data_IF_215180797525
#
_entry.id   IF_215180797525
#
_cell.length_a   1.000
_cell.length_b   1.000
_cell.length_c   1.000
_cell.angle_alpha   90.00
_cell.angle_beta   90.00
_cell.angle_gamma   90.00
#
_symmetry.space_group_name_H-M   'P 1'
#
loop_
_entity.id
_entity.type
_entity.pdbx_description
1 polymer ?
#
# COMPACT_ATOMS: atom_id res chain seq x y z
N UNK A 1 27.79 5.66 12.68
CA UNK A 1 26.82 6.17 12.77
C UNK A 1 26.15 5.12 11.49
N UNK A 2 25.17 4.11 11.97
CA UNK A 2 23.86 3.28 10.79
C UNK A 2 22.82 4.43 10.29
N UNK A 3 23.30 4.93 9.38
CA UNK A 3 22.62 5.64 7.96
C UNK A 3 21.59 4.63 8.33
N UNK A 4 20.10 4.22 8.62
CA UNK A 4 19.49 4.00 8.33
C UNK A 4 18.71 4.37 7.07
N UNK A 5 18.50 3.83 6.16
CA UNK A 5 18.27 4.43 5.07
C UNK A 5 16.21 4.83 5.43
N UNK A 6 15.87 6.03 5.06
CA UNK A 6 14.30 6.30 5.51
C UNK A 6 13.75 5.92 4.08
N UNK A 7 13.04 4.90 4.35
CA UNK A 7 12.24 4.30 3.31
C UNK A 7 10.84 5.45 2.79
N UNK A 8 10.76 5.92 1.24
CA UNK A 8 9.76 6.64 1.17
C UNK A 8 8.40 5.65 1.05
N UNK A 9 7.23 5.83 1.60
CA UNK A 9 6.31 5.24 1.68
C UNK A 9 5.13 5.38 1.05
N UNK A 10 4.05 5.55 0.00
CA UNK A 10 3.13 6.20 -0.32
C UNK A 10 1.81 5.32 0.06
N UNK A 11 0.47 6.47 0.70
CA UNK A 11 -0.41 5.42 0.93
C UNK A 11 -1.69 5.89 0.73
N UNK A 12 -2.32 5.74 -1.07
CA UNK A 12 -3.17 6.32 -1.92
C UNK A 12 -3.99 5.42 -1.47
N UNK A 13 -5.44 6.63 -0.66
CA UNK A 13 -7.05 6.13 0.13
C UNK A 13 -6.93 6.00 1.91
N UNK A 14 -7.01 7.53 2.16
CA UNK A 14 -6.84 7.32 3.48
C UNK A 14 -8.08 7.10 4.41
N UNK A 15 -9.03 6.48 3.82
CA UNK A 15 -9.96 5.54 4.36
C UNK A 15 -9.62 4.50 5.24
N UNK A 16 -10.86 3.68 5.34
CA UNK A 16 -10.65 2.74 6.44
C UNK A 16 -9.90 1.55 6.41
N UNK A 17 -9.16 0.94 5.10
CA UNK A 17 -8.17 0.47 4.83
C UNK A 17 -7.00 1.01 4.65
N UNK A 18 -6.47 2.29 4.14
CA UNK A 18 -5.85 2.92 4.29
C UNK A 18 -4.94 3.39 5.62
N UNK A 19 -5.65 3.94 6.15
CA UNK A 19 -5.49 4.44 7.73
C UNK A 19 -5.27 3.03 8.55
N UNK A 20 -5.68 1.87 8.34
CA UNK A 20 -4.92 0.74 8.65
C UNK A 20 -4.16 0.50 8.56
N UNK A 21 -3.49 0.38 7.08
CA UNK A 21 -1.96 -0.21 6.52
C UNK A 21 -0.99 1.17 7.47
N UNK A 22 -1.76 2.15 7.40
CA UNK A 22 -0.60 3.25 8.39
C UNK A 22 -0.60 2.97 10.02
N UNK A 23 -1.61 2.52 10.47
CA UNK A 23 -1.38 1.86 11.25
C UNK A 23 -0.74 1.04 11.39
N UNK A 24 -0.19 0.21 10.62
CA UNK A 24 0.59 -1.00 10.76
C UNK A 24 2.03 -0.57 9.93
N UNK A 25 2.24 0.41 9.35
CA UNK A 25 3.54 1.15 9.57
C UNK A 25 3.92 2.10 10.67
N UNK A 26 2.86 2.25 11.24
CA UNK A 26 3.72 2.90 12.69
C UNK A 26 3.97 1.90 13.74
N UNK A 27 3.59 1.00 13.64
CA UNK A 27 3.98 -0.10 14.39
C UNK A 27 5.40 -1.44 13.85
N UNK A 28 5.85 -0.74 12.59
CA UNK A 28 6.87 -0.87 12.47
C UNK A 28 8.29 -0.98 13.19
N UNK A 29 9.33 -1.60 13.11
CA UNK A 29 10.58 -1.41 13.62
C UNK A 29 11.64 -0.52 12.61
N UNK A 30 10.92 -0.09 11.60
CA UNK A 30 11.53 0.69 10.36
C UNK A 30 11.21 2.15 10.58
N UNK A 31 11.79 3.03 9.97
CA UNK A 31 11.53 4.27 9.97
C UNK A 31 10.93 4.57 8.91
N UNK A 32 10.07 5.29 8.46
CA UNK A 32 9.34 5.59 7.01
C UNK A 32 9.39 7.29 6.95
N UNK A 33 9.47 7.64 5.62
CA UNK A 33 8.83 8.72 5.42
C UNK A 33 7.13 8.64 4.61
N UNK A 34 6.14 9.05 4.86
CA UNK A 34 5.25 8.77 5.01
C UNK A 34 4.57 9.43 4.24
N UNK A 35 3.79 9.33 3.21
CA UNK A 35 2.90 10.27 2.33
C UNK A 35 1.57 9.63 2.08
N UNK A 36 0.39 10.07 2.63
CA UNK A 36 -0.73 9.75 3.13
C UNK A 36 -1.71 10.88 2.20
N UNK A 37 -2.29 10.50 0.87
CA UNK A 37 -2.90 11.00 -0.29
C UNK A 37 -4.34 10.62 -0.05
N UNK A 38 -5.19 11.42 -0.06
CA UNK A 38 -7.06 11.32 0.10
C UNK A 38 -7.51 12.58 -0.33
N UNK A 39 -8.65 12.66 -1.91
CA UNK A 39 -9.02 13.87 -1.92
C UNK A 39 -10.19 14.24 -0.67
N UNK A 40 -10.08 13.69 0.03
CA UNK A 40 -11.39 13.79 1.17
C UNK A 40 -10.32 13.92 2.53
N UNK A 41 -10.94 15.10 3.00
CA UNK A 41 -9.96 15.58 3.96
C UNK A 41 -10.36 15.02 5.31
N UNK A 42 -11.83 14.47 5.48
CA UNK A 42 -12.26 13.70 6.52
C UNK A 42 -11.45 12.25 6.31
N UNK A 43 -11.34 11.66 5.43
CA UNK A 43 -10.38 10.43 5.23
C UNK A 43 -8.69 11.15 5.92
N UNK A 44 -8.65 12.10 5.71
CA UNK A 44 -6.93 12.11 6.02
C UNK A 44 -7.17 12.81 7.70
N UNK A 45 -8.02 13.37 8.30
CA UNK A 45 -8.05 13.57 9.44
C UNK A 45 -8.55 11.77 10.05
N UNK A 46 -9.20 11.32 9.67
CA UNK A 46 -9.45 9.82 10.32
C UNK A 46 -7.90 9.05 10.34
N UNK A 47 -7.51 8.85 9.07
CA UNK A 47 -6.01 8.63 9.13
C UNK A 47 -4.99 8.82 10.21
N UNK A 48 -4.86 10.51 10.59
CA UNK A 48 -4.25 10.89 11.57
C UNK A 48 -4.06 10.58 12.70
N UNK A 49 -5.62 10.41 12.76
CA UNK A 49 -6.14 10.52 14.21
C UNK A 49 -5.97 8.42 14.90
N UNK A 50 -6.12 7.91 13.32
CA UNK A 50 -5.60 6.37 13.97
C UNK A 50 -4.32 6.25 14.39
N UNK A 51 -3.19 7.12 13.22
CA UNK A 51 -1.96 6.66 13.33
C UNK A 51 -1.55 7.38 14.54
N UNK A 52 -1.82 8.62 15.28
CA UNK A 52 -2.10 8.85 16.66
C UNK A 52 -1.86 8.20 17.67
N UNK A 53 -3.13 7.22 17.65
CA UNK A 53 -3.48 6.22 18.43
C UNK A 53 -2.08 5.15 18.87
N UNK A 54 -1.38 5.18 17.63
CA UNK A 54 -0.40 3.64 18.03
C UNK A 54 1.23 3.94 17.56
N UNK A 55 1.32 5.67 17.54
CA UNK A 55 2.53 6.24 17.13
C UNK A 55 3.88 6.16 17.73
N UNK A 56 3.25 5.95 19.30
CA UNK A 56 3.83 6.27 20.69
C UNK A 56 5.56 5.86 20.21
N UNK A 57 5.81 5.17 19.75
CA UNK A 57 7.72 4.47 19.16
C UNK A 57 7.88 5.01 17.99
N UNK A 58 7.42 5.34 17.20
CA UNK A 58 7.86 5.41 15.84
C UNK A 58 8.21 6.70 15.46
N UNK A 59 9.39 6.53 15.05
CA UNK A 59 9.95 8.04 14.37
C UNK A 59 9.70 8.55 13.25
N UNK A 60 8.75 7.24 12.61
CA UNK A 60 8.06 7.87 10.73
C UNK A 60 7.62 9.45 10.66
N UNK A 61 7.82 9.89 9.72
CA UNK A 61 7.06 11.19 9.88
C UNK A 61 6.52 11.25 8.58
N UNK A 62 5.18 11.48 8.50
CA UNK A 62 3.71 11.29 7.68
C UNK A 62 3.06 13.06 7.34
N UNK A 63 2.82 13.10 6.20
CA UNK A 63 2.46 13.76 5.32
C UNK A 63 1.29 13.75 4.81
N UNK A 64 0.41 14.73 5.10
CA UNK A 64 -1.37 14.10 4.66
C UNK A 64 -1.24 15.39 3.53
N UNK A 65 -2.23 14.91 2.35
CA UNK A 65 -2.44 15.77 1.28
C UNK A 65 -3.90 15.04 0.25
N UNK A 66 -4.16 16.30 -0.09
CA UNK A 66 -5.43 15.81 -1.05
C UNK A 66 -5.10 15.37 -2.48
N UNK A 67 -3.25 16.01 -3.00
CA UNK A 67 -3.40 15.38 -4.36
C UNK A 67 -1.30 15.26 -4.29
N UNK A 68 -1.16 14.33 -5.00
CA UNK A 68 -0.18 13.59 -5.72
C UNK A 68 0.88 14.64 -5.66
N UNK A 69 0.94 15.83 -6.52
CA UNK A 69 1.66 16.68 -7.02
C UNK A 69 2.99 17.06 -6.10
N UNK A 70 2.88 16.81 -4.79
CA UNK A 70 4.36 16.89 -4.12
C UNK A 70 4.88 15.59 -3.67
N UNK A 71 4.47 14.47 -4.58
CA UNK A 71 5.64 13.41 -4.04
C UNK A 71 7.28 13.66 -4.68
N UNK A 72 7.93 13.01 -4.08
CA UNK A 72 9.10 12.53 -4.72
C UNK A 72 9.19 11.42 -5.44
N UNK A 73 10.03 12.07 -6.16
CA UNK A 73 10.23 11.39 -7.46
C UNK A 73 10.76 9.83 -7.77
N UNK A 74 10.91 9.51 -6.27
CA UNK A 74 10.92 7.87 -5.77
C UNK A 74 10.20 7.26 -4.72
N UNK A 75 9.42 6.40 -4.66
CA UNK A 75 8.52 6.03 -3.74
C UNK A 75 9.02 4.24 -3.82
N UNK A 76 9.59 4.49 -2.82
CA UNK A 76 10.01 2.54 -2.41
C UNK A 76 8.68 1.60 -2.52
N UNK A 77 7.52 2.03 -1.64
CA UNK A 77 6.26 1.18 -1.71
C UNK A 77 5.35 1.86 -1.72
N UNK A 78 4.45 1.70 -2.52
CA UNK A 78 3.19 2.75 -3.15
C UNK A 78 1.99 1.77 -2.44
N UNK A 79 1.26 1.70 -1.59
CA UNK A 79 -0.32 1.11 -0.76
C UNK A 79 -0.93 1.77 -1.76
N UNK A 80 -1.90 0.94 -2.69
CA UNK A 80 -3.44 1.83 -3.05
C UNK A 80 -4.27 1.58 -2.52
N UNK A 81 -4.99 1.54 -1.92
CA UNK A 81 -6.45 1.39 -0.57
C UNK A 81 -7.24 2.18 -1.49
N UNK A 82 -7.22 2.51 -2.15
CA UNK A 82 -8.86 3.28 -2.76
C UNK A 82 -9.69 2.18 -3.25
N UNK A 83 -11.12 3.23 -3.61
CA UNK A 83 -11.98 1.59 -4.36
C UNK A 83 -11.38 1.48 -5.74
N UNK A 84 -11.93 0.19 -6.10
CA UNK A 84 -11.46 -0.52 -7.53
C UNK A 84 -12.38 0.32 -9.32
N UNK A 85 -13.02 0.80 -8.58
CA UNK A 85 -13.38 1.79 -9.66
C UNK A 85 -12.34 2.72 -10.06
N UNK A 86 -11.73 3.19 -9.59
CA UNK A 86 -10.66 4.53 -9.01
C UNK A 86 -9.03 3.92 -9.42
N UNK A 87 -8.98 2.97 -8.94
CA UNK A 87 -7.93 1.92 -8.80
C UNK A 87 -7.13 2.80 -10.38
N UNK A 88 -7.77 2.02 -10.90
CA UNK A 88 -6.70 2.03 -12.72
C UNK A 88 -6.20 3.58 -13.18
N UNK A 89 -6.65 4.17 -13.04
CA UNK A 89 -6.50 6.04 -13.08
C UNK A 89 -5.41 6.21 -11.91
N UNK A 90 -5.17 5.98 -10.96
CA UNK A 90 -4.77 6.17 -9.65
C UNK A 90 -3.35 5.45 -9.48
N UNK A 91 -3.09 4.78 -10.91
CA UNK A 91 -1.97 3.92 -11.00
C UNK A 91 -1.17 4.27 -12.28
N UNK A 92 -2.32 4.21 -13.07
CA UNK A 92 -1.25 5.20 -13.84
C UNK A 92 -0.72 6.30 -13.47
N UNK A 93 -1.57 7.61 -13.17
CA UNK A 93 -1.01 8.73 -12.85
C UNK A 93 0.09 8.58 -11.95
N UNK A 94 0.27 7.60 -10.59
CA UNK A 94 1.40 7.30 -9.93
C UNK A 94 2.38 7.15 -10.44
N UNK A 95 2.54 5.88 -11.46
CA UNK A 95 3.31 5.24 -12.42
C UNK A 95 4.01 6.29 -13.24
N UNK A 96 3.24 7.61 -13.64
CA UNK A 96 3.91 8.85 -14.91
C UNK A 96 4.61 9.63 -13.87
N UNK A 97 4.37 9.84 -12.40
CA UNK A 97 5.33 10.84 -11.52
C UNK A 97 6.41 10.41 -10.76
N UNK A 98 6.08 9.33 -10.35
CA UNK A 98 7.26 8.63 -9.70
C UNK A 98 7.88 7.33 -10.40
N UNK A 99 8.94 7.05 -9.71
CA UNK A 99 9.73 5.40 -10.07
C UNK A 99 9.26 4.83 -8.91
N UNK A 100 8.26 3.79 -9.03
CA UNK A 100 8.18 2.80 -7.79
C UNK A 100 8.58 1.43 -7.78
N UNK A 101 9.43 1.02 -6.16
CA UNK A 101 10.08 -0.17 -6.69
C UNK A 101 9.09 -1.19 -6.50
N UNK A 102 7.65 -1.17 -5.43
CA UNK A 102 6.86 -1.93 -4.39
C UNK A 102 5.75 -1.31 -4.39
N UNK A 103 4.65 -2.46 -5.06
CA UNK A 103 3.22 -1.84 -5.27
C UNK A 103 2.01 -2.63 -4.34
N UNK A 104 1.73 -2.33 -3.48
CA UNK A 104 0.34 -3.41 -2.85
C UNK A 104 -0.93 -2.99 -3.65
N UNK A 105 -1.63 -3.52 -3.60
CA UNK A 105 -3.46 -3.09 -4.17
C UNK A 105 -4.12 -3.89 -3.38
N UNK A 106 -5.06 -2.78 -3.42
CA UNK A 106 -6.29 -4.04 -2.10
C UNK A 106 -6.90 -4.98 -3.25
N UNK A 107 -7.53 -5.68 -2.60
CA UNK A 107 -8.43 -7.00 -3.36
C UNK A 107 -10.02 -6.20 -3.89
N UNK A 108 -9.94 -7.43 -4.94
CA UNK A 108 -11.05 -6.86 -6.30
C UNK A 108 -10.22 -5.75 -6.70
N UNK A 109 -9.06 -6.26 -7.28
CA UNK A 109 -8.07 -5.42 -7.94
C UNK A 109 -8.91 -4.37 -8.74
N UNK A 110 -9.28 -4.90 -9.90
CA UNK A 110 -9.97 -3.64 -10.62
C UNK A 110 -11.59 -4.74 -11.29
N UNK A 111 -12.66 -3.49 -11.48
CA UNK A 111 -14.00 -3.97 -11.84
C UNK A 111 -14.22 -4.66 -12.90
N UNK A 112 -13.20 -4.61 -14.11
CA UNK A 112 -13.15 -5.01 -15.58
C UNK A 112 -11.99 -5.56 -15.76
N UNK A 113 -12.31 -7.09 -16.62
CA UNK A 113 -11.37 -7.63 -16.89
C UNK A 113 -9.96 -7.53 -17.70
N UNK A 114 -10.61 -5.78 -18.71
CA UNK A 114 -9.52 -5.64 -19.14
C UNK A 114 -8.73 -4.29 -18.88
N UNK A 115 -8.70 -3.81 -17.55
CA UNK A 115 -8.34 -3.29 -16.94
C UNK A 115 -6.91 -3.72 -16.55
N UNK A 116 -6.81 -5.37 -16.58
CA UNK A 116 -6.06 -6.11 -15.76
C UNK A 116 -4.43 -5.45 -16.96
N UNK A 117 -4.37 -6.25 -18.23
CA UNK A 117 -3.55 -6.28 -19.37
C UNK A 117 -3.00 -4.75 -19.68
N UNK A 118 -3.74 -3.52 -19.51
CA UNK A 118 -2.75 -2.61 -19.44
C UNK A 118 -1.82 -2.39 -18.39
N UNK A 119 -2.30 -2.46 -16.96
CA UNK A 119 -1.53 -2.11 -16.20
C UNK A 119 -0.66 -3.35 -15.76
N UNK A 120 -0.67 -4.17 -16.13
CA UNK A 120 0.55 -5.39 -16.35
C UNK A 120 1.76 -4.91 -17.19
N UNK A 121 1.25 -5.20 -18.21
CA UNK A 121 2.44 -4.23 -19.00
C UNK A 121 2.84 -3.08 -18.38
N UNK A 122 2.57 -2.09 -17.97
CA UNK A 122 3.13 -0.49 -17.50
C UNK A 122 3.96 -1.01 -16.17
N UNK A 123 3.07 -2.33 -15.38
CA UNK A 123 4.29 -2.52 -14.27
C UNK A 123 5.33 -3.25 -14.61
N UNK A 124 5.66 -4.26 -15.40
CA UNK A 124 6.85 -4.91 -16.49
C UNK A 124 7.56 -3.75 -17.24
N UNK A 125 7.24 -2.55 -17.66
CA UNK A 125 8.23 -2.03 -18.06
C UNK A 125 8.78 -0.91 -17.57
N UNK A 126 8.13 -0.69 -16.62
CA UNK A 126 9.11 0.39 -15.35
C UNK A 126 9.79 -0.89 -14.11
N UNK A 127 9.87 -1.95 -14.16
CA UNK A 127 10.06 -2.96 -13.14
C UNK A 127 9.93 -3.24 -11.90
N UNK A 128 7.99 -2.83 -11.46
CA UNK A 128 7.58 -1.91 -10.61
C UNK A 128 7.28 -3.86 -10.49
N UNK A 129 7.15 -3.88 -8.53
CA UNK A 129 6.64 -5.39 -8.42
C UNK A 129 5.48 -5.17 -7.50
N UNK A 130 4.45 -5.95 -7.97
CA UNK A 130 3.38 -5.67 -7.67
C UNK A 130 2.94 -7.05 -6.72
N UNK A 131 2.00 -6.75 -5.60
CA UNK A 131 1.11 -7.87 -4.94
C UNK A 131 -0.26 -7.30 -4.49
N UNK A 132 -1.41 -8.09 -4.36
CA UNK A 132 -2.65 -7.89 -4.04
C UNK A 132 -2.78 -8.36 -2.52
N UNK A 133 -3.19 -7.47 -1.30
CA UNK A 133 -3.45 -7.58 -0.44
C UNK A 133 -4.55 -8.42 0.13
N UNK A 134 -4.24 -10.01 0.09
CA UNK A 134 -4.52 -11.48 0.26
C UNK A 134 -4.19 -11.06 1.79
N UNK A 135 -4.90 -10.40 3.04
CA UNK A 135 -4.22 -10.57 3.88
C UNK A 135 -4.25 -11.70 5.14
N UNK A 136 -5.36 -12.80 4.42
CA UNK A 136 -6.09 -13.63 5.29
C UNK A 136 -5.13 -15.16 4.64
N UNK A 137 -4.69 -15.32 3.43
CA UNK A 137 -3.46 -15.90 2.86
C UNK A 137 -2.19 -15.92 4.17
N UNK A 138 -2.03 -14.97 5.18
CA UNK A 138 -1.07 -14.80 5.88
C UNK A 138 -1.40 -15.00 7.17
N UNK A 139 -2.15 -15.08 7.83
CA UNK A 139 -2.52 -15.70 9.05
C UNK A 139 -2.38 -17.36 9.09
N UNK A 140 -2.02 -17.90 10.10
CA UNK A 140 -1.80 -18.97 11.08
C UNK A 140 -2.46 -19.60 10.76
N UNK A 141 -3.94 -19.96 10.74
CA UNK A 141 -4.89 -20.96 10.77
C UNK A 141 -5.22 -21.06 9.39
N UNK A 142 -5.10 -19.93 8.42
CA UNK A 142 -4.93 -20.53 6.52
C UNK A 142 -4.16 -20.99 6.08
N UNK A 143 -2.77 -20.74 6.34
CA UNK A 143 -1.46 -21.00 6.35
C UNK A 143 -1.83 -23.12 6.93
N UNK A 144 -2.13 -23.15 7.87
CA UNK A 144 -2.16 -24.88 8.40
C UNK A 144 -3.19 -25.46 7.51
N UNK A 145 -4.22 -24.36 7.30
CA UNK A 145 -5.20 -25.61 6.34
C UNK A 145 -5.00 -25.59 4.89
N UNK A 146 -3.77 -24.78 3.93
CA UNK A 146 -3.28 -25.00 3.42
C UNK A 146 -2.41 -26.50 3.34
N UNK A 147 -1.44 -26.13 4.25
CA UNK A 147 -0.60 -27.08 4.88
C UNK A 147 -1.45 -28.51 4.66
N UNK A 148 -2.02 -28.63 5.78
CA UNK A 148 -3.15 -29.60 5.42
C UNK A 148 -3.71 -30.32 5.09
N UNK A 149 -4.21 -29.73 3.71
CA UNK A 149 -5.03 -30.04 2.60
C UNK A 149 -3.77 -30.92 1.94
N UNK A 150 -2.80 -30.06 1.70
CA UNK A 150 -1.49 -30.62 0.60
C UNK A 150 -1.10 -32.08 1.32
N UNK A 151 -1.12 -32.27 2.60
CA UNK A 151 -0.92 -33.42 3.30
C UNK A 151 -2.09 -34.57 3.10
N UNK A 152 -2.97 -34.18 3.44
CA UNK A 152 -3.74 -35.57 2.72
C UNK A 152 -3.70 -35.89 1.58
N UNK A 153 -3.70 -34.99 0.51
CA UNK A 153 -3.79 -35.43 -1.01
C UNK A 153 -2.43 -36.18 -1.30
N UNK A 154 -1.52 -35.97 -0.76
CA UNK A 154 0.03 -36.89 -0.47
C UNK A 154 -0.09 -37.92 -0.04
N UNK A 155 -0.71 -38.75 0.34
CA UNK A 155 -1.42 -39.76 1.62
C UNK A 155 -1.95 -40.73 0.59
#
# INVERSE_FOLDING_TARGET
MNTENIYNIAVIGAGQLGSRHLQGLAKSSKEFQIYVIDPNENALILAKQRFEEVSKSTNSIVSYRQSMSDLPGTIDLAIIATTANVRRKIIENLLDKCSIKYLILEKVVFQKSEDFKPIQKRLLEKGVKAWVNCARRSYSFYKNLTYFYFKIQNI
#
